data_IF_104529718219
#
_entry.id   IF_104529718219
#
_cell.length_a   1.000
_cell.length_b   1.000
_cell.length_c   1.000
_cell.angle_alpha   90.00
_cell.angle_beta   90.00
_cell.angle_gamma   90.00
#
_symmetry.space_group_name_H-M   'P 1'
#
loop_
_entity.id
_entity.type
_entity.pdbx_description
1 polymer ?
#
# COMPACT_ATOMS: atom_id res chain seq x y z
N UNK A 1 -24.68 -11.55 -3.40
CA UNK A 1 -23.23 -12.52 -4.56
C UNK A 1 -22.03 -11.89 -3.88
N UNK A 2 -21.94 -10.15 -4.40
CA UNK A 2 -20.76 -9.47 -4.60
C UNK A 2 -20.07 -9.62 -2.80
N UNK A 3 -21.13 -8.89 -1.82
CA UNK A 3 -20.70 -9.44 -0.68
C UNK A 3 -19.87 -10.51 0.26
N UNK A 4 -20.77 -11.27 -0.42
CA UNK A 4 -20.62 -12.87 0.21
C UNK A 4 -19.26 -13.17 -0.01
N UNK A 5 -18.76 -13.11 -1.48
CA UNK A 5 -17.40 -13.08 -2.35
C UNK A 5 -16.56 -12.07 -1.42
N UNK A 6 -16.16 -10.67 -1.25
CA UNK A 6 -15.98 -9.75 -0.48
C UNK A 6 -15.81 -10.35 0.91
N UNK A 7 -16.62 -10.70 1.96
CA UNK A 7 -16.01 -11.75 2.81
C UNK A 7 -15.11 -12.65 2.99
N UNK A 8 -15.42 -13.41 1.65
CA UNK A 8 -14.90 -15.07 1.69
C UNK A 8 -13.35 -14.36 1.56
N UNK A 9 -12.57 -13.24 0.62
CA UNK A 9 -11.13 -12.74 0.52
C UNK A 9 -10.24 -12.38 2.32
N UNK A 10 -11.39 -11.74 2.40
CA UNK A 10 -10.90 -10.81 4.12
C UNK A 10 -10.87 -12.48 5.15
N UNK A 11 -11.59 -13.24 5.03
CA UNK A 11 -11.79 -14.62 5.92
C UNK A 11 -10.68 -15.59 5.52
N UNK A 12 -10.36 -15.28 4.14
CA UNK A 12 -9.66 -16.77 3.67
C UNK A 12 -7.76 -15.94 4.21
N UNK A 13 -8.00 -14.32 3.74
CA UNK A 13 -6.24 -13.67 4.45
C UNK A 13 -6.32 -13.76 6.19
N UNK A 14 -7.44 -14.07 6.71
CA UNK A 14 -7.38 -13.45 8.44
C UNK A 14 -7.44 -15.08 8.68
N UNK A 15 -7.21 -16.20 8.03
CA UNK A 15 -7.19 -17.26 8.03
C UNK A 15 -5.88 -18.29 7.73
N UNK A 16 -5.02 -17.10 7.04
CA UNK A 16 -3.60 -17.93 6.51
C UNK A 16 -2.80 -16.89 7.83
N UNK A 17 -1.59 -17.65 8.03
CA UNK A 17 -0.66 -17.72 8.47
C UNK A 17 0.24 -16.57 8.70
N UNK A 18 0.40 -15.91 9.19
CA UNK A 18 1.64 -14.40 9.53
C UNK A 18 2.92 -15.25 8.97
N UNK A 19 3.80 -14.52 8.13
CA UNK A 19 5.13 -14.93 8.47
C UNK A 19 5.91 -14.83 9.55
N UNK A 20 6.27 -16.50 10.03
CA UNK A 20 6.85 -16.85 11.33
C UNK A 20 8.11 -15.42 11.52
N UNK A 21 8.44 -14.79 13.17
CA UNK A 21 8.92 -14.19 13.45
C UNK A 21 10.45 -14.24 13.06
N UNK A 22 10.92 -15.59 13.34
CA UNK A 22 12.29 -16.50 13.03
C UNK A 22 12.32 -16.33 11.99
N UNK A 23 11.90 -16.60 10.58
CA UNK A 23 11.88 -16.49 9.62
C UNK A 23 12.84 -15.99 8.76
N UNK A 24 14.40 -16.18 8.07
CA UNK A 24 15.18 -15.66 7.24
C UNK A 24 14.47 -14.50 6.41
N UNK A 25 14.84 -13.35 6.63
CA UNK A 25 14.29 -12.16 5.97
C UNK A 25 14.43 -12.47 3.99
N UNK A 26 15.54 -13.67 3.87
CA UNK A 26 15.75 -13.66 2.89
C UNK A 26 14.42 -14.52 1.83
N UNK A 27 13.92 -16.01 2.65
CA UNK A 27 12.47 -16.48 2.71
C UNK A 27 11.52 -15.92 2.77
N UNK A 28 11.39 -14.80 3.39
CA UNK A 28 10.52 -13.73 3.78
C UNK A 28 9.99 -13.82 2.25
N UNK A 29 8.27 -13.85 1.88
CA UNK A 29 7.01 -13.21 1.09
C UNK A 29 7.46 -11.93 1.68
N UNK A 30 7.11 -10.90 0.89
CA UNK A 30 7.42 -9.41 0.96
C UNK A 30 6.53 -9.28 -0.05
N UNK A 31 5.31 -8.16 0.22
CA UNK A 31 4.36 -7.37 -0.82
C UNK A 31 4.47 -5.41 -0.43
N UNK A 32 5.15 -5.59 -1.57
CA UNK A 32 5.31 -3.89 -2.02
C UNK A 32 4.03 -2.97 -2.22
N UNK A 33 3.35 -2.11 -1.40
CA UNK A 33 2.57 -1.37 -1.58
C UNK A 33 2.57 -0.07 -2.12
N UNK A 34 1.81 0.57 -2.93
CA UNK A 34 1.94 2.13 -2.75
C UNK A 34 0.55 2.65 -2.56
N UNK A 35 -0.13 3.72 -2.56
CA UNK A 35 -1.26 4.35 -2.69
C UNK A 35 -1.11 5.35 -2.96
N UNK A 36 -2.63 5.82 -3.55
CA UNK A 36 -2.30 7.19 -4.14
C UNK A 36 -3.76 7.71 -3.24
N UNK A 37 -3.84 8.66 -2.64
CA UNK A 37 -4.93 8.98 -1.67
C UNK A 37 -5.58 10.52 -2.38
N UNK A 38 -7.02 10.92 -1.99
CA UNK A 38 -7.48 12.05 -2.53
C UNK A 38 -7.04 13.25 -1.12
N UNK A 39 -6.43 12.59 -0.33
CA UNK A 39 -5.81 13.65 0.81
C UNK A 39 -5.31 12.66 1.94
N UNK A 40 -4.86 13.32 3.40
CA UNK A 40 -4.05 12.74 4.30
C UNK A 40 -4.79 11.97 5.63
N UNK A 41 -6.67 12.49 5.42
CA UNK A 41 -7.13 11.94 6.08
C UNK A 41 -8.10 11.03 5.89
N UNK A 42 -7.51 9.58 6.47
CA UNK A 42 -8.11 8.55 6.57
C UNK A 42 -9.71 8.16 6.33
N UNK A 43 -10.02 9.06 7.33
CA UNK A 43 -11.57 9.30 7.87
C UNK A 43 -12.69 9.89 6.38
N UNK A 44 -11.73 10.41 6.19
CA UNK A 44 -12.50 11.34 5.06
C UNK A 44 -11.93 11.61 3.77
N UNK A 45 -11.23 11.10 3.81
CA UNK A 45 -10.85 10.96 2.33
C UNK A 45 -10.12 9.41 1.53
N UNK A 46 -9.81 9.47 0.41
CA UNK A 46 -10.03 8.06 -0.35
C UNK A 46 -9.08 7.73 -1.09
N UNK A 47 -8.94 6.39 -1.11
CA UNK A 47 -8.26 5.56 -1.99
C UNK A 47 -9.08 5.75 -3.80
N UNK A 48 -7.47 6.13 -4.14
CA UNK A 48 -7.82 6.61 -6.10
C UNK A 48 -7.15 5.61 -6.30
N UNK A 49 -5.66 5.04 -6.15
CA UNK A 49 -5.34 4.03 -6.72
C UNK A 49 -4.28 3.60 -5.98
N UNK A 50 -3.94 1.81 -5.79
CA UNK A 50 -3.31 1.15 -5.96
C UNK A 50 -2.51 0.58 -6.39
N UNK A 51 -0.93 0.38 -6.02
CA UNK A 51 -0.21 -0.49 -6.86
C UNK A 51 0.66 -1.39 -6.15
N UNK A 52 1.31 -2.58 -6.36
CA UNK A 52 1.89 -3.28 -5.33
C UNK A 52 2.80 -4.40 -6.05
N UNK A 53 3.57 -4.53 -5.59
CA UNK A 53 4.35 -6.17 -6.59
C UNK A 53 5.08 -6.96 -4.97
N UNK A 54 5.19 -8.51 -5.46
CA UNK A 54 5.33 -9.17 -4.83
C UNK A 54 7.23 -9.46 -4.90
N UNK A 55 7.83 -9.63 -3.71
CA UNK A 55 9.32 -10.22 -3.62
C UNK A 55 9.45 -11.16 -2.87
N UNK A 56 10.12 -12.20 -3.69
CA UNK A 56 10.10 -13.91 -3.04
C UNK A 56 11.69 -14.16 -2.77
N UNK A 57 12.30 -14.83 -2.40
CA UNK A 57 13.47 -14.97 -2.48
C UNK A 57 14.78 -14.13 -2.56
N UNK A 58 14.40 -13.00 -2.19
CA UNK A 58 15.26 -11.57 -2.94
C UNK A 58 15.56 -10.84 -4.04
N UNK A 59 14.34 -11.52 -4.40
CA UNK A 59 13.93 -11.30 -6.16
C UNK A 59 12.16 -10.55 -6.41
N UNK A 60 12.47 -9.63 -7.22
CA UNK A 60 11.25 -9.30 -7.21
C UNK A 60 10.45 -9.68 -8.81
N UNK A 61 9.28 -10.06 -8.31
CA UNK A 61 8.31 -11.01 -9.27
C UNK A 61 7.65 -9.94 -9.80
N UNK A 62 8.26 -9.46 -11.15
CA UNK A 62 7.74 -8.26 -12.44
C UNK A 62 5.68 -8.50 -12.77
N UNK A 63 5.99 -10.24 -12.60
CA UNK A 63 4.20 -10.90 -12.98
C UNK A 63 3.85 -10.50 -11.74
N UNK A 64 3.68 -10.30 -10.98
CA UNK A 64 3.32 -10.10 -10.03
C UNK A 64 2.36 -8.91 -9.77
N UNK A 65 3.55 -7.48 -10.58
CA UNK A 65 3.01 -6.39 -10.43
C UNK A 65 1.33 -6.22 -11.14
N UNK A 66 0.60 -5.50 -10.34
CA UNK A 66 -0.40 -4.86 -10.91
C UNK A 66 -0.85 -3.48 -10.43
N UNK A 67 -1.58 -2.79 -10.58
CA UNK A 67 -1.83 -1.56 -10.44
C UNK A 67 -3.46 -1.25 -10.98
N UNK A 68 -4.10 -0.78 -9.94
CA UNK A 68 -5.16 -0.25 -10.44
C UNK A 68 -6.22 1.23 -9.86
N UNK A 69 -6.59 1.99 -10.52
CA UNK A 69 -7.31 2.84 -10.15
C UNK A 69 -8.67 2.54 -9.66
N UNK A 70 -9.19 3.01 -8.81
CA UNK A 70 -10.83 3.23 -7.78
C UNK A 70 -11.47 3.68 -8.20
N UNK A 71 -12.74 2.97 -8.72
CA UNK A 71 -13.55 3.87 -9.27
C UNK A 71 -14.07 4.54 -8.61
N UNK A 72 -14.26 5.56 -8.55
CA UNK A 72 -15.14 6.91 -7.65
C UNK A 72 -16.41 7.42 -8.27
N UNK A 73 -17.31 7.27 -7.99
CA UNK A 73 -18.80 7.73 -8.68
C UNK A 73 -18.73 9.28 -8.24
N UNK A 74 -18.43 9.86 -7.52
CA UNK A 74 -18.43 10.86 -6.29
C UNK A 74 -18.20 12.07 -7.59
N UNK A 75 -19.15 12.68 -7.58
CA UNK A 75 -19.45 13.89 -8.11
C UNK A 75 -18.86 15.46 -6.99
N UNK A 76 -18.57 14.56 -6.14
CA UNK A 76 -17.69 15.30 -4.64
C UNK A 76 -16.08 14.91 -4.61
N UNK A 77 -15.56 14.25 -5.02
CA UNK A 77 -14.01 14.58 -5.34
C UNK A 77 -13.40 16.30 -5.87
N UNK A 78 -13.38 16.69 -4.47
CA UNK A 78 -12.46 17.90 -5.21
C UNK A 78 -11.00 18.14 -5.01
N UNK A 79 -11.07 17.48 -6.33
CA UNK A 79 -9.47 17.16 -6.92
C UNK A 79 -8.27 18.05 -6.86
N UNK A 80 -9.04 19.85 -6.59
CA UNK A 80 -8.39 20.59 -7.19
C UNK A 80 -6.86 20.41 -5.88
N UNK A 81 -6.92 19.95 -4.68
CA UNK A 81 -5.76 19.94 -3.88
C UNK A 81 -4.82 18.92 -4.11
N UNK A 82 -5.41 17.36 -4.46
CA UNK A 82 -4.76 16.20 -4.71
C UNK A 82 -4.75 16.00 -6.37
N UNK A 83 -5.15 16.66 -6.95
CA UNK A 83 -5.57 15.99 -8.17
C UNK A 83 -4.27 16.66 -9.18
N UNK A 84 -3.68 17.74 -9.04
CA UNK A 84 -2.53 18.24 -9.20
C UNK A 84 -0.71 17.80 -9.19
N UNK A 85 -1.49 16.67 -7.57
CA UNK A 85 -0.02 16.08 -7.01
C UNK A 85 0.06 14.48 -7.84
N UNK A 86 -1.06 13.50 -7.95
CA UNK A 86 -0.99 12.74 -8.49
C UNK A 86 -1.00 13.12 -9.96
N UNK A 87 -1.29 13.76 -10.44
CA UNK A 87 -1.84 13.45 -12.36
C UNK A 87 -2.72 12.56 -12.48
N UNK A 88 -3.67 12.12 -11.54
CA UNK A 88 -5.09 11.10 -11.62
C UNK A 88 -6.14 12.00 -12.04
N UNK A 89 -6.80 11.67 -13.59
CA UNK A 89 -8.00 12.53 -13.68
C UNK A 89 -9.44 12.07 -13.65
N UNK A 90 -10.31 12.82 -13.00
CA UNK A 90 -11.82 12.57 -13.28
C UNK A 90 -11.94 11.18 -14.06
N UNK A 91 -11.66 10.94 -15.31
CA UNK A 91 -11.89 10.46 -16.53
C UNK A 91 -11.44 9.13 -16.26
N UNK A 92 -9.80 8.98 -15.72
CA UNK A 92 -9.29 7.46 -15.51
C UNK A 92 -10.12 7.13 -14.09
N UNK A 93 -10.39 7.81 -13.13
CA UNK A 93 -11.32 7.09 -11.92
C UNK A 93 -12.39 6.74 -11.86
N UNK A 94 -13.67 7.24 -13.12
CA UNK A 94 -14.72 6.72 -13.53
C UNK A 94 -14.50 5.51 -14.49
N UNK A 95 -13.48 5.59 -14.67
CA UNK A 95 -12.87 3.96 -15.17
C UNK A 95 -12.89 2.97 -14.44
N UNK A 96 -12.29 3.46 -13.43
CA UNK A 96 -11.52 2.54 -12.28
C UNK A 96 -12.56 1.13 -12.08
N UNK A 97 -12.04 0.65 -11.28
CA UNK A 97 -12.90 -0.95 -10.72
C UNK A 97 -13.31 -0.28 -9.56
N UNK A 98 -14.02 -1.41 -8.69
CA UNK A 98 -14.51 -1.26 -7.32
C UNK A 98 -13.79 -1.27 -6.24
N UNK A 99 -13.58 -0.57 -5.45
CA UNK A 99 -12.65 -0.35 -4.12
C UNK A 99 -12.62 -2.27 -3.63
N UNK A 100 -13.45 -2.75 -3.39
CA UNK A 100 -13.73 -3.89 -2.97
C UNK A 100 -13.16 -5.26 -3.46
N UNK A 101 -13.13 -4.52 -5.34
CA UNK A 101 -12.33 -5.30 -6.02
C UNK A 101 -10.76 -5.49 -6.27
N UNK A 102 -10.54 -3.99 -5.52
CA UNK A 102 -9.09 -3.75 -5.64
C UNK A 102 -8.71 -4.50 -4.16
N UNK A 103 -9.36 -4.33 -3.02
CA UNK A 103 -8.77 -5.24 -1.89
C UNK A 103 -9.20 -6.20 -1.65
N UNK A 104 -10.24 -7.03 -2.57
CA UNK A 104 -10.11 -8.39 -3.02
C UNK A 104 -8.53 -8.98 -3.29
N UNK A 105 -7.84 -8.36 -4.11
CA UNK A 105 -6.91 -8.66 -5.26
C UNK A 105 -5.78 -8.37 -3.99
N UNK A 106 -5.48 -7.51 -3.62
CA UNK A 106 -4.96 -6.74 -2.63
C UNK A 106 -4.31 -7.77 -1.45
N UNK A 107 -5.46 -8.37 -1.06
CA UNK A 107 -5.49 -9.43 0.17
C UNK A 107 -5.04 -10.86 -0.48
N UNK A 108 -5.35 -11.10 -1.01
CA UNK A 108 -4.58 -12.69 -1.93
C UNK A 108 -3.30 -12.71 -1.95
N UNK A 109 -3.02 -11.26 -2.46
CA UNK A 109 -0.95 -11.40 -2.58
C UNK A 109 -0.66 -11.07 -1.64
N UNK A 110 -1.63 -10.34 -0.46
CA UNK A 110 -0.81 -10.13 0.38
C UNK A 110 -0.76 -11.42 1.46
N UNK A 111 -1.50 -12.38 1.69
CA UNK A 111 -1.72 -13.56 2.97
C UNK A 111 -0.37 -14.49 2.41
N UNK A 112 0.21 -14.81 3.82
CA UNK A 112 1.54 -14.99 4.22
C UNK A 112 2.41 -13.92 3.77
N UNK A 113 2.59 -12.87 3.22
CA UNK A 113 3.53 -12.07 3.05
C UNK A 113 3.68 -10.75 3.66
N UNK A 114 4.64 -10.26 4.23
CA UNK A 114 5.11 -8.72 4.87
C UNK A 114 5.17 -7.66 4.08
N UNK A 115 3.79 -6.98 4.34
CA UNK A 115 3.47 -4.95 3.80
C UNK A 115 5.02 -4.67 3.82
N UNK A 116 5.20 -3.95 2.60
CA UNK A 116 6.49 -3.44 2.66
C UNK A 116 5.47 -1.57 2.19
N UNK A 117 5.71 -0.95 2.96
CA UNK A 117 5.10 0.57 2.61
C UNK A 117 6.24 1.85 2.38
N UNK A 118 6.68 3.05 2.06
CA UNK A 118 7.18 4.24 2.06
C UNK A 118 6.41 4.78 3.11
N UNK A 119 6.09 5.08 4.85
CA UNK A 119 5.37 6.37 5.46
C UNK A 119 4.28 5.45 6.14
N UNK A 120 4.41 3.84 6.50
CA UNK A 120 3.28 2.40 7.07
C UNK A 120 2.30 3.78 7.76
N UNK A 121 1.84 4.61 8.67
CA UNK A 121 1.08 5.01 9.32
C UNK A 121 0.52 5.70 8.60
N UNK A 122 0.51 6.17 7.17
CA UNK A 122 -0.55 6.84 6.05
C UNK A 122 -1.26 5.50 5.62
N UNK A 123 -0.66 4.74 4.60
CA UNK A 123 -1.07 3.63 3.67
C UNK A 123 -1.50 2.70 4.29
N UNK A 124 -1.30 2.26 6.55
CA UNK A 124 -1.74 1.10 6.77
C UNK A 124 -3.22 1.75 7.27
N UNK A 125 -2.90 2.97 7.51
CA UNK A 125 -4.45 3.27 8.01
C UNK A 125 -5.51 3.59 7.03
N UNK A 126 -5.50 4.13 5.87
CA UNK A 126 -6.10 3.97 4.61
C UNK A 126 -6.61 2.77 4.46
N UNK A 127 -5.17 1.51 4.23
CA UNK A 127 -5.97 0.36 3.85
C UNK A 127 -6.69 -0.31 5.33
N UNK A 128 -6.53 0.07 6.52
CA UNK A 128 -7.64 -0.27 7.60
C UNK A 128 -8.60 0.13 7.42
N UNK A 129 -9.23 1.35 6.80
CA UNK A 129 -10.75 2.15 7.07
C UNK A 129 -11.34 1.27 5.60
N UNK A 130 -10.55 1.11 4.76
CA UNK A 130 -11.22 0.87 3.06
C UNK A 130 -11.39 -0.87 4.20
N UNK A 131 -10.56 -1.58 4.46
CA UNK A 131 -11.03 -2.79 4.75
C UNK A 131 -12.49 -2.97 6.08
N UNK A 132 -12.37 -1.89 6.98
CA UNK A 132 -13.49 -2.11 8.12
C UNK A 132 -14.75 -1.47 7.32
N UNK A 133 -14.42 -0.65 6.40
CA UNK A 133 -16.05 -0.24 5.58
C UNK A 133 -16.47 -1.17 4.32
N UNK A 134 -15.50 -1.91 3.78
CA UNK A 134 -16.06 -2.92 3.13
C UNK A 134 -16.38 -4.41 3.68
N UNK A 135 -15.06 -4.50 4.57
CA UNK A 135 -15.48 -5.97 5.47
C UNK A 135 -16.07 -6.51 6.45
N UNK A 136 -16.17 -4.79 7.47
CA UNK A 136 -16.25 -4.53 8.80
C UNK A 136 -15.66 -5.40 9.69
N UNK A 137 -14.28 -5.30 9.25
CA UNK A 137 -13.10 -5.56 9.78
C UNK A 137 -11.33 -5.17 9.44
N UNK A 138 -10.77 -4.99 10.48
CA UNK A 138 -8.91 -4.36 9.87
C UNK A 138 -8.52 -5.64 9.17
N UNK A 139 -7.56 -5.85 8.82
CA UNK A 139 -6.24 -6.63 8.31
C UNK A 139 -5.50 -6.77 9.02
N UNK A 140 -4.81 -7.49 9.76
CA UNK A 140 -4.05 -7.69 11.06
C UNK A 140 -2.62 -8.29 10.30
N UNK A 141 -1.60 -7.48 9.92
CA UNK A 141 -0.34 -7.82 8.81
C UNK A 141 0.63 -7.06 9.40
N UNK A 142 2.03 -7.80 9.17
CA UNK A 142 3.24 -7.61 9.54
C UNK A 142 3.81 -6.92 8.49
N UNK A 143 3.94 -5.75 8.87
CA UNK A 143 4.57 -4.40 8.20
C UNK A 143 6.25 -3.78 8.56
N UNK A 144 6.87 -3.38 7.43
CA UNK A 144 7.75 -2.71 7.12
C UNK A 144 7.96 -1.80 6.67
N UNK A 145 8.21 -0.43 7.59
CA UNK A 145 8.14 0.56 7.05
C UNK A 145 9.65 1.10 6.15
N UNK A 146 9.88 1.76 5.64
CA UNK A 146 11.34 1.78 4.61
C UNK A 146 11.46 2.95 5.56
N UNK A 147 10.64 4.41 4.90
CA UNK A 147 10.84 5.65 5.92
C UNK A 147 11.13 5.66 7.41
N UNK A 148 11.10 4.63 8.07
CA UNK A 148 11.30 4.60 9.43
C UNK A 148 12.48 3.94 9.71
N UNK A 149 13.08 2.63 8.78
CA UNK A 149 14.33 2.17 8.72
C UNK A 149 15.19 3.25 8.03
N UNK A 150 14.73 3.76 7.18
CA UNK A 150 16.26 4.71 6.59
C UNK A 150 16.03 5.68 8.01
N UNK A 151 15.39 6.38 8.76
CA UNK A 151 14.94 7.60 9.65
C UNK A 151 16.61 6.45 10.88
N UNK A 152 15.97 5.36 10.91
CA UNK A 152 16.85 4.70 12.18
C UNK A 152 18.09 4.43 11.95
N UNK A 153 18.72 3.98 10.28
CA UNK A 153 20.07 4.03 9.81
C UNK A 153 20.42 5.42 9.71
N UNK A 154 20.21 6.08 9.59
CA UNK A 154 20.47 8.05 9.53
C UNK A 154 20.55 8.23 10.96
N UNK A 155 19.59 8.05 12.11
CA UNK A 155 20.05 8.50 13.19
C UNK A 155 21.41 7.51 13.56
N UNK A 156 21.77 6.07 13.51
CA UNK A 156 23.08 5.99 13.59
C UNK A 156 23.93 5.71 13.58
N UNK A 157 23.89 6.38 12.27
CA UNK A 157 25.04 7.32 11.64
C UNK A 157 25.24 9.05 12.10
N UNK A 158 24.65 9.29 12.75
CA UNK A 158 24.64 11.15 13.38
C UNK A 158 24.34 11.87 11.60
N UNK A 159 23.14 11.04 10.92
CA UNK A 159 23.38 12.24 9.39
C UNK A 159 21.90 12.25 9.34
N UNK A 160 21.29 11.97 10.27
CA UNK A 160 19.78 12.61 10.15
C UNK A 160 19.24 13.93 10.17
N UNK A 161 20.14 14.87 10.72
CA UNK A 161 19.43 16.28 10.57
C UNK A 161 20.08 17.03 9.06
N UNK A 162 18.87 17.84 8.98
CA UNK A 162 18.59 17.77 7.74
C UNK A 162 18.57 16.91 6.32
N UNK A 163 18.40 15.43 6.44
CA UNK A 163 18.03 14.81 5.46
C UNK A 163 16.48 14.68 5.56
N UNK A 164 16.54 14.81 3.95
CA UNK A 164 15.05 14.45 3.83
C UNK A 164 14.70 12.52 3.63
N UNK A 165 13.36 12.45 3.95
CA UNK A 165 13.69 10.68 3.97
C UNK A 165 12.23 10.50 3.20
N UNK A 166 12.27 11.69 2.07
CA UNK A 166 11.18 11.23 0.72
C UNK A 166 11.78 10.00 -0.14
N UNK A 167 11.14 9.21 -0.68
CA UNK A 167 11.20 8.05 -1.34
C UNK A 167 12.44 8.42 -2.98
N UNK A 168 12.22 9.42 -3.08
CA UNK A 168 13.11 9.55 -4.29
C UNK A 168 14.25 10.27 -3.78
N UNK A 169 14.61 10.78 -2.53
CA UNK A 169 15.86 10.90 -1.47
C UNK A 169 16.40 10.29 -1.64
N UNK A 170 15.41 9.27 -0.53
CA UNK A 170 16.23 7.88 0.01
C UNK A 170 16.79 6.99 -1.22
N UNK A 171 16.02 7.00 -2.70
CA UNK A 171 16.18 6.13 -3.30
C UNK A 171 18.08 7.49 -3.91
N UNK A 172 18.00 8.70 -4.11
CA UNK A 172 19.24 8.65 -4.44
C UNK A 172 20.45 8.46 -3.50
N UNK A 173 20.15 8.40 -2.00
CA UNK A 173 21.00 7.87 -1.44
C UNK A 173 21.86 6.73 -1.63
N UNK A 174 20.98 5.98 -2.10
CA UNK A 174 21.32 4.37 -2.80
C UNK A 174 21.69 4.71 -4.30
N UNK A 175 21.83 5.21 -4.69
CA UNK A 175 22.37 5.42 -6.17
C UNK A 175 21.50 4.35 -7.23
N UNK A 176 19.89 5.07 -6.45
CA UNK A 176 19.06 3.53 -7.45
C UNK A 176 18.60 4.88 -8.60
N UNK A 177 17.92 4.53 -9.90
CA UNK A 177 17.49 4.88 -10.77
C UNK A 177 16.37 6.31 -10.39
N UNK A 178 16.44 7.58 -10.98
CA UNK A 178 15.19 8.20 -11.10
C UNK A 178 14.05 7.91 -11.54
N UNK A 179 12.63 7.55 -11.58
CA UNK A 179 11.62 7.90 -12.21
C UNK A 179 11.13 8.82 -13.07
#
# INVERSE_FOLDING_TARGET
>A
AQKLASQGSMRNYLSTALPHPNQSAWHCGYLVLDLEMSGLDAEQDHILSAGWVAIENGQIHHNSAEHYYVANNESQLDLSESGPIHKISHTVLSSGIALNTVLDKLLRQLSNRVLVVHHAPLDVNFLNIACEQVYGVRPYCTVIDTLRNEQLKLSRQNKLDGASLRLHDCRRRYNLPSY
#
